data_IF_835999760091
#
_entry.id   IF_835999760091
#
_cell.length_a   1.000
_cell.length_b   1.000
_cell.length_c   1.000
_cell.angle_alpha   90.00
_cell.angle_beta   90.00
_cell.angle_gamma   90.00
#
_symmetry.space_group_name_H-M   'P 1'
#
loop_
_entity.id
_entity.type
_entity.pdbx_description
1 polymer ?
#
# COMPACT_ATOMS: atom_id res chain seq x y z
N UNK A 1 -9.99 12.79 25.63
CA UNK A 1 -10.28 11.54 24.50
C UNK A 1 -8.57 11.02 24.78
N UNK A 2 -9.46 8.89 25.05
CA UNK A 2 -8.33 8.63 24.89
C UNK A 2 -7.21 8.33 24.04
N UNK A 3 -5.73 8.97 24.13
CA UNK A 3 -5.13 8.85 23.13
C UNK A 3 -4.66 7.61 22.51
N UNK A 4 -5.01 6.82 21.29
CA UNK A 4 -4.81 6.09 20.47
C UNK A 4 -3.51 6.06 19.82
N UNK A 5 -2.56 4.99 20.77
CA UNK A 5 -1.56 4.78 20.54
C UNK A 5 -1.22 3.81 19.47
N UNK A 6 -1.33 3.84 18.24
CA UNK A 6 -1.03 2.66 16.99
C UNK A 6 0.60 2.68 16.93
N UNK A 7 0.83 1.48 17.33
CA UNK A 7 2.14 0.50 17.07
C UNK A 7 2.09 0.31 15.69
N UNK A 8 3.44 0.61 14.98
CA UNK A 8 4.45 0.16 13.79
C UNK A 8 3.94 -0.95 13.25
N UNK A 9 3.41 -1.35 12.12
CA UNK A 9 3.62 -2.77 11.43
C UNK A 9 3.90 -2.43 10.19
N UNK A 10 4.07 -4.10 9.75
CA UNK A 10 4.19 -4.10 8.16
C UNK A 10 3.12 -5.02 8.03
N UNK A 11 2.48 -3.88 7.25
CA UNK A 11 0.84 -4.66 6.53
C UNK A 11 1.62 -5.16 5.15
N UNK A 12 1.50 -7.03 4.95
CA UNK A 12 1.50 -7.70 3.54
C UNK A 12 0.14 -7.50 3.10
N UNK A 13 0.30 -7.04 2.00
CA UNK A 13 -1.18 -7.36 1.13
C UNK A 13 -1.03 -8.40 -0.09
N UNK A 14 -1.55 -9.35 0.15
CA UNK A 14 -1.20 -10.23 -0.95
C UNK A 14 -2.60 -10.17 -1.97
N UNK A 15 -2.24 -10.17 -3.58
CA UNK A 15 -3.36 -9.72 -4.33
C UNK A 15 -3.60 -8.38 -4.52
N UNK A 16 -2.04 -7.33 -4.14
CA UNK A 16 -2.09 -5.79 -3.89
C UNK A 16 -2.52 -5.54 -5.56
N UNK A 17 -2.48 -6.25 -7.23
CA UNK A 17 -2.93 -5.63 -8.19
C UNK A 17 -4.22 -5.83 -8.40
N UNK A 18 -5.40 -6.92 -7.81
CA UNK A 18 -6.14 -6.66 -7.95
C UNK A 18 -7.80 -6.08 -7.30
N UNK A 19 -8.67 -6.07 -7.91
CA UNK A 19 -9.86 -5.35 -7.76
C UNK A 19 -10.17 -4.67 -6.67
N UNK A 20 -10.18 -5.79 -5.65
CA UNK A 20 -10.26 -5.55 -3.66
C UNK A 20 -9.60 -4.26 -3.33
N UNK A 21 -8.54 -4.74 -3.64
CA UNK A 21 -7.01 -4.13 -3.43
C UNK A 21 -7.10 -2.19 -3.63
N UNK A 22 -7.56 -2.46 -4.89
CA UNK A 22 -7.16 -1.09 -5.64
C UNK A 22 -8.44 -0.55 -5.51
N UNK A 23 -9.20 -1.27 -5.51
CA UNK A 23 -10.69 -0.25 -5.37
C UNK A 23 -11.14 0.34 -3.88
N UNK A 24 -10.65 -0.80 -2.86
CA UNK A 24 -11.34 -0.35 -1.42
C UNK A 24 -9.82 -0.39 -0.46
N UNK A 25 -9.00 -0.84 -1.10
CA UNK A 25 -8.06 -1.77 0.37
C UNK A 25 -6.79 -0.12 0.25
N UNK A 26 -6.36 0.05 -0.97
CA UNK A 26 -5.09 1.26 -0.85
C UNK A 26 -6.29 2.59 -0.61
N UNK A 27 -7.49 2.79 -0.77
CA UNK A 27 -8.01 4.25 -1.18
C UNK A 27 -8.47 4.13 0.63
N UNK A 28 -8.61 3.35 1.58
CA UNK A 28 -8.98 3.00 2.84
C UNK A 28 -7.44 3.12 3.49
N UNK A 29 -6.79 2.72 3.41
CA UNK A 29 -5.18 2.93 3.96
C UNK A 29 -4.63 4.34 3.51
N UNK A 30 -5.12 4.51 2.21
CA UNK A 30 -4.46 6.06 2.12
C UNK A 30 -5.58 7.01 3.14
N UNK A 31 -6.66 6.80 3.12
CA UNK A 31 -7.40 7.79 4.19
C UNK A 31 -7.03 7.59 5.52
N UNK A 32 -6.63 6.49 5.82
CA UNK A 32 -5.96 6.57 7.61
C UNK A 32 -4.95 7.06 7.19
N UNK A 33 -3.92 7.10 6.69
CA UNK A 33 -2.50 7.99 6.51
C UNK A 33 -3.10 9.16 6.64
N UNK A 34 -4.02 9.90 5.83
CA UNK A 34 -4.66 11.17 5.45
C UNK A 34 -5.00 11.54 7.11
N UNK A 35 -5.98 10.79 7.74
CA UNK A 35 -6.45 10.79 8.88
C UNK A 35 -5.18 11.11 10.05
N UNK A 36 -3.74 10.83 10.03
CA UNK A 36 -3.21 10.93 10.50
C UNK A 36 -3.02 9.89 11.84
N UNK A 37 -3.58 8.35 10.91
CA UNK A 37 -4.16 7.12 11.92
C UNK A 37 -3.15 5.77 11.81
N UNK A 38 -2.36 5.67 10.54
CA UNK A 38 -1.35 5.63 10.41
C UNK A 38 -0.06 5.73 11.57
N UNK A 39 0.58 4.83 12.21
CA UNK A 39 1.72 4.82 12.72
C UNK A 39 3.44 5.37 11.82
N UNK A 40 4.06 6.31 12.11
CA UNK A 40 5.04 6.80 11.11
C UNK A 40 6.29 5.71 9.99
N UNK A 41 6.09 4.66 11.20
CA UNK A 41 6.94 3.52 10.52
C UNK A 41 6.46 2.45 9.81
N UNK A 42 4.94 2.75 9.74
CA UNK A 42 4.33 1.57 9.03
C UNK A 42 4.67 1.74 7.76
N UNK A 43 4.74 -0.12 7.31
CA UNK A 43 5.50 0.33 5.80
C UNK A 43 4.24 -1.06 5.44
N UNK A 44 3.89 -1.32 3.97
CA UNK A 44 3.17 -1.57 3.40
C UNK A 44 3.72 -2.40 2.03
N UNK A 45 3.87 -3.92 2.12
CA UNK A 45 4.05 -4.31 0.95
C UNK A 45 3.10 -4.75 -0.11
N UNK A 46 2.93 -4.47 -1.01
CA UNK A 46 2.19 -4.64 -1.74
C UNK A 46 2.60 -6.35 -3.13
N UNK A 47 2.05 -6.93 -2.79
CA UNK A 47 2.47 -8.41 -2.85
C UNK A 47 1.69 -8.77 -4.25
N UNK A 48 2.43 -9.13 -5.29
CA UNK A 48 1.49 -9.89 -6.69
C UNK A 48 1.78 -10.75 -7.82
N UNK A 49 1.49 -11.16 -8.08
CA UNK A 49 2.20 -12.23 -9.05
C UNK A 49 2.86 -11.94 -10.60
N UNK A 50 2.26 -10.75 -11.07
CA UNK A 50 2.22 -10.04 -11.65
C UNK A 50 4.15 -9.60 -12.23
N UNK A 51 4.74 -10.00 -12.98
CA UNK A 51 6.19 -9.72 -13.12
C UNK A 51 6.32 -8.06 -13.50
N UNK A 52 7.37 -7.97 -13.33
CA UNK A 52 7.58 -6.52 -13.88
C UNK A 52 8.66 -5.45 -12.91
N UNK A 53 8.67 -4.09 -13.49
CA UNK A 53 9.38 -3.42 -12.71
C UNK A 53 8.18 -2.69 -11.20
N UNK A 54 8.99 -2.99 -10.31
CA UNK A 54 8.17 -2.19 -9.02
C UNK A 54 7.57 -0.69 -8.97
N UNK A 55 8.65 -0.02 -9.72
CA UNK A 55 8.12 1.64 -9.68
C UNK A 55 6.68 1.35 -10.68
N UNK A 56 6.74 0.41 -11.83
CA UNK A 56 5.65 0.91 -12.49
C UNK A 56 4.15 0.03 -11.99
N UNK A 57 4.28 -0.75 -11.32
CA UNK A 57 3.05 -1.28 -10.49
C UNK A 57 2.81 -0.32 -9.12
N UNK A 58 3.62 0.53 -8.78
CA UNK A 58 3.33 1.27 -7.38
C UNK A 58 2.72 2.71 -8.56
N UNK A 59 3.31 2.94 -9.61
CA UNK A 59 2.45 4.10 -10.33
C UNK A 59 0.92 3.63 -10.86
N UNK A 60 0.73 2.89 -11.00
CA UNK A 60 -0.40 1.60 -11.44
C UNK A 60 -1.22 2.18 -10.00
N UNK A 61 -0.97 1.58 -9.28
CA UNK A 61 -1.69 1.74 -7.53
C UNK A 61 -1.62 3.33 -7.67
N UNK A 62 -0.63 4.35 -8.07
CA UNK A 62 -1.36 5.69 -7.66
C UNK A 62 -2.30 6.25 -8.40
N UNK A 63 -2.47 5.43 -9.90
CA UNK A 63 -3.50 5.72 -10.92
C UNK A 63 -5.02 5.68 -10.38
N UNK A 64 -4.62 4.26 -9.93
CA UNK A 64 -6.09 3.69 -9.57
C UNK A 64 -6.42 4.76 -7.82
N UNK A 65 -5.50 4.69 -7.34
CA UNK A 65 -5.85 5.65 -5.89
C UNK A 65 -6.63 6.71 -6.31
N UNK A 66 -6.13 7.79 -7.48
CA UNK A 66 -6.72 8.81 -8.08
C UNK A 66 -7.83 8.48 -8.85
N UNK A 67 -7.77 7.67 -8.88
CA UNK A 67 -9.48 7.26 -9.38
C UNK A 67 -10.61 6.75 -9.02
N UNK A 68 -10.01 6.42 -7.76
CA UNK A 68 -11.34 5.96 -6.53
C UNK A 68 -11.07 6.70 -5.25
N UNK A 69 -10.14 7.69 -5.09
CA UNK A 69 -10.50 8.29 -3.92
C UNK A 69 -10.73 9.73 -4.60
N UNK A 70 -11.90 10.34 -4.37
CA UNK A 70 -12.36 11.52 -5.19
C UNK A 70 -11.35 12.83 -5.05
N UNK A 71 -11.60 13.71 -6.12
CA UNK A 71 -10.42 14.10 -6.35
C UNK A 71 -9.78 15.60 -5.39
N UNK A 72 -11.05 16.16 -4.36
CA UNK A 72 -11.47 16.85 -3.45
C UNK A 72 -10.78 16.18 -1.84
N UNK A 73 -10.47 14.31 -2.15
CA UNK A 73 -10.37 14.05 -0.73
C UNK A 73 -8.88 13.62 -1.55
N UNK A 74 -8.30 13.72 -2.52
CA UNK A 74 -6.61 13.79 -2.21
C UNK A 74 -5.82 14.90 -2.01
N UNK A 75 -5.08 15.11 -1.24
CA UNK A 75 -3.87 15.78 -0.35
C UNK A 75 -2.41 15.30 -0.82
N UNK A 76 -2.24 16.40 -2.00
CA UNK A 76 -0.46 15.61 -2.43
C UNK A 76 0.26 15.05 -1.70
N UNK A 77 0.48 16.25 -0.35
CA UNK A 77 1.57 15.86 0.65
C UNK A 77 1.19 14.50 1.23
N UNK A 78 0.05 14.43 1.88
CA UNK A 78 -0.34 12.86 2.43
C UNK A 78 -0.56 11.41 1.11
N UNK A 79 -0.61 11.91 0.37
CA UNK A 79 -0.44 11.29 -0.95
C UNK A 79 1.19 10.91 -0.84
N UNK A 80 2.03 11.90 -1.38
CA UNK A 80 3.40 11.43 -1.62
C UNK A 80 3.95 10.88 -0.03
N UNK A 81 3.42 10.91 0.69
CA UNK A 81 3.79 10.35 2.39
C UNK A 81 3.34 8.52 2.20
N UNK A 82 2.06 8.72 1.97
CA UNK A 82 0.98 7.33 1.60
C UNK A 82 1.69 6.17 0.68
N UNK A 83 2.11 6.99 0.11
CA UNK A 83 3.00 6.10 -1.63
C UNK A 83 4.29 5.49 -1.30
N UNK A 84 5.29 6.50 -0.11
CA UNK A 84 6.33 6.07 0.37
C UNK A 84 6.70 5.52 1.16
N UNK A 85 5.46 4.52 1.52
CA UNK A 85 5.30 3.70 2.52
C UNK A 85 5.43 2.65 1.98
N UNK A 86 5.17 2.51 0.23
CA UNK A 86 4.25 0.94 -0.22
C UNK A 86 5.75 0.58 -0.85
N UNK A 87 6.58 -1.01 -0.59
CA UNK A 87 7.32 -1.48 -1.54
C UNK A 87 6.41 -2.29 -2.07
N UNK A 88 6.51 -2.67 -3.71
CA UNK A 88 6.42 -3.94 -4.35
C UNK A 88 6.98 -4.86 -4.29
N UNK A 89 6.81 -6.09 -4.45
CA UNK A 89 7.32 -7.50 -4.34
C UNK A 89 6.75 -7.96 -5.57
N UNK A 90 7.03 -8.86 -6.27
CA UNK A 90 6.64 -10.06 -7.01
C UNK A 90 6.79 -11.19 -6.40
N UNK A 91 5.91 -11.75 -6.07
CA UNK A 91 5.81 -13.05 -5.47
C UNK A 91 4.79 -13.81 -6.32
N UNK A 92 5.41 -15.78 -6.83
CA UNK A 92 4.89 -16.64 -7.16
C UNK A 92 4.56 -17.27 -5.88
N UNK A 93 3.11 -17.00 -5.35
CA UNK A 93 2.19 -17.76 -4.08
C UNK A 93 2.55 -19.18 -4.28
N UNK A 94 2.72 -19.74 -5.16
CA UNK A 94 3.00 -21.43 -4.99
C UNK A 94 4.70 -21.70 -4.59
N UNK A 95 5.47 -20.63 -4.62
CA UNK A 95 6.81 -20.87 -4.95
C UNK A 95 7.37 -20.28 -2.92
N UNK A 96 7.83 -21.18 -2.71
CA UNK A 96 8.61 -20.75 -1.00
C UNK A 96 9.78 -19.86 -1.11
N UNK A 97 10.52 -20.24 -2.01
CA UNK A 97 11.92 -19.10 -2.09
C UNK A 97 11.43 -17.98 -2.63
N UNK A 98 10.13 -17.45 -3.02
CA UNK A 98 9.64 -15.96 -3.29
C UNK A 98 9.52 -15.27 -2.60
N UNK A 99 9.02 -15.94 -1.31
CA UNK A 99 9.26 -15.16 0.48
C UNK A 99 10.23 -15.02 0.77
N UNK A 100 11.40 -15.46 0.07
CA UNK A 100 12.35 -14.92 1.41
C UNK A 100 12.68 -13.44 1.27
N UNK A 101 12.56 -12.52 0.30
CA UNK A 101 12.87 -11.19 0.35
C UNK A 101 11.54 -10.41 1.34
N UNK A 102 10.38 -10.81 1.59
CA UNK A 102 9.43 -10.57 2.77
C UNK A 102 10.04 -10.62 3.95
N UNK A 103 11.14 -11.18 4.53
CA UNK A 103 11.56 -11.20 5.80
C UNK A 103 12.63 -10.27 5.99
N UNK A 104 13.13 -9.83 5.00
CA UNK A 104 14.07 -8.52 5.04
C UNK A 104 13.53 -7.13 5.45
#
# INVERSE_FOLDING_TARGET
MPSITVEPCTFALFGALGDLALRKLFPALYQLDRAGLLHADTRIFALAREPGDALTHLAHIDSQLRQYVGAKEIEEEALTRFLARLSYLHVDFLKTEDYLPLAE
#
